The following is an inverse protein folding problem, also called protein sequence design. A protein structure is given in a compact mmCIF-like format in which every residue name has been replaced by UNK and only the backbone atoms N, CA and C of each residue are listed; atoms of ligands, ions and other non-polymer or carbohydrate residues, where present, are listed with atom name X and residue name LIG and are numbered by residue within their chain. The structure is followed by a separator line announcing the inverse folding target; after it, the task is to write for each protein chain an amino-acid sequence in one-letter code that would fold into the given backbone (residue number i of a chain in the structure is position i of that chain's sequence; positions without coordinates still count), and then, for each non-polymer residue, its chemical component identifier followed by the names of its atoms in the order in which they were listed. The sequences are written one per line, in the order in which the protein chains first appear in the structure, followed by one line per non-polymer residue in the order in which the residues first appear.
data_IF_096926908900
#
_entry.id   IF_096926908900
#
_cell.length_a   1.000
_cell.length_b   1.000
_cell.length_c   1.000
_cell.angle_alpha   90.00
_cell.angle_beta   90.00
_cell.angle_gamma   90.00
#
_symmetry.space_group_name_H-M   'P 1'
#
loop_
_entity.id
_entity.type
_entity.pdbx_description
1 polymer ?
#
# COMPACT_ATOMS: atom_id res chain seq x y z
N UNK A 1 -21.00 10.99 -2.90
CA UNK A 1 -19.73 9.80 -2.62
C UNK A 1 -20.62 8.24 -2.16
N UNK A 2 -20.37 7.48 -2.20
CA UNK A 2 -20.57 6.17 -1.53
C UNK A 2 -19.71 5.58 -0.22
N UNK A 3 -19.26 6.24 0.00
CA UNK A 3 -18.18 6.40 1.10
C UNK A 3 -17.20 7.55 1.59
N UNK A 4 -17.59 7.68 3.06
CA UNK A 4 -17.48 9.14 3.82
C UNK A 4 -16.35 8.25 5.15
N UNK A 5 -15.43 9.23 5.58
CA UNK A 5 -14.38 8.92 6.12
C UNK A 5 -13.63 7.54 5.98
N UNK A 6 -12.81 7.96 4.79
CA UNK A 6 -11.68 7.07 4.11
C UNK A 6 -11.00 7.80 4.81
N UNK A 7 -9.61 6.74 4.68
CA UNK A 7 -8.02 7.49 5.13
C UNK A 7 -7.99 8.93 4.99
N UNK A 8 -7.27 9.29 3.36
CA UNK A 8 -7.35 10.73 2.97
C UNK A 8 -8.24 11.70 3.38
N UNK A 9 -10.02 11.05 3.40
CA UNK A 9 -10.92 12.41 4.36
C UNK A 9 -10.21 12.41 5.52
N UNK A 10 -10.32 11.81 6.56
CA UNK A 10 -9.44 11.78 8.19
C UNK A 10 -8.42 12.29 7.65
N UNK A 11 -7.10 12.08 6.87
CA UNK A 11 -6.45 12.85 7.24
C UNK A 11 -6.06 14.55 6.67
N UNK A 12 -7.71 14.91 5.52
CA UNK A 12 -8.17 15.65 4.64
C UNK A 12 -8.31 16.96 6.46
N UNK A 13 -9.37 16.36 7.12
CA UNK A 13 -9.54 16.77 8.32
C UNK A 13 -8.94 17.33 8.85
N UNK A 14 -7.50 16.83 9.32
CA UNK A 14 -5.92 16.54 10.10
C UNK A 14 -5.47 18.01 9.20
N UNK A 15 -6.27 18.70 8.38
CA UNK A 15 -4.97 19.75 7.40
C UNK A 15 -4.41 18.96 6.81
N UNK A 16 -4.16 17.73 6.28
CA UNK A 16 -3.01 16.87 5.41
C UNK A 16 -3.56 16.93 3.57
N UNK A 17 -2.84 17.63 2.77
CA UNK A 17 -2.55 17.13 1.64
C UNK A 17 -2.84 15.65 1.27
N UNK A 18 -3.59 15.55 0.24
CA UNK A 18 -3.15 13.80 -0.25
C UNK A 18 -3.36 13.46 -1.60
N UNK A 19 -2.12 13.38 -1.98
CA UNK A 19 -1.37 13.00 -3.55
C UNK A 19 -1.42 11.70 -3.33
N UNK A 20 -1.72 11.03 -4.60
CA UNK A 20 -1.31 9.69 -4.89
C UNK A 20 -0.23 9.96 -6.51
N UNK A 21 0.83 8.60 -6.57
CA UNK A 21 1.55 8.38 -7.40
C UNK A 21 1.09 6.84 -8.13
N UNK A 22 0.81 6.90 -8.85
CA UNK A 22 -0.38 5.67 -9.86
C UNK A 22 0.56 5.51 -10.93
N UNK A 23 1.22 4.21 -10.95
CA UNK A 23 2.33 4.11 -12.60
C UNK A 23 0.79 3.87 -13.61
N UNK A 24 -0.06 3.25 -13.45
CA UNK A 24 -0.87 3.78 -14.65
C UNK A 24 -1.39 5.09 -15.04
N UNK A 25 -2.39 5.13 -16.40
CA UNK A 25 -3.46 5.95 -16.65
C UNK A 25 -4.41 6.45 -15.37
N UNK A 26 -4.65 7.44 -15.04
CA UNK A 26 -5.95 7.50 -14.20
C UNK A 26 -6.74 7.13 -14.40
N UNK A 27 -7.49 7.04 -15.69
CA UNK A 27 -8.84 6.09 -16.15
C UNK A 27 -8.88 4.94 -16.26
N UNK A 28 -7.30 4.14 -16.03
CA UNK A 28 -7.80 2.58 -16.23
C UNK A 28 -8.56 2.09 -14.78
N UNK A 29 -9.19 0.98 -15.24
CA UNK A 29 -9.90 0.42 -14.10
C UNK A 29 -10.95 1.81 -13.46
N UNK A 30 -11.16 2.99 -14.21
CA UNK A 30 -11.82 3.79 -13.36
C UNK A 30 -12.15 4.61 -12.34
N UNK A 31 -10.17 4.21 -12.09
CA UNK A 31 -9.68 5.07 -10.73
C UNK A 31 -9.58 5.95 -10.42
N UNK A 32 -9.77 7.07 -11.60
CA UNK A 32 -9.78 8.35 -11.31
C UNK A 32 -11.39 8.74 -10.01
N UNK A 33 -12.48 7.73 -11.14
CA UNK A 33 -13.62 8.55 -10.13
C UNK A 33 -13.38 7.44 -8.86
N UNK A 34 -13.18 6.44 -8.87
CA UNK A 34 -13.03 5.69 -7.29
C UNK A 34 -11.74 6.33 -6.12
N UNK A 35 -10.89 6.80 -6.82
CA UNK A 35 -9.60 8.03 -5.66
C UNK A 35 -9.97 9.22 -5.23
N UNK A 36 -11.05 9.82 -6.14
CA UNK A 36 -12.14 11.37 -5.94
C UNK A 36 -12.68 11.15 -4.81
N UNK A 37 -13.85 9.45 -5.77
CA UNK A 37 -14.31 9.57 -4.00
C UNK A 37 -14.28 9.57 -3.00
N UNK A 38 -12.45 8.95 -2.68
CA UNK A 38 -12.52 8.29 -1.43
C UNK A 38 -11.41 9.74 -0.95
N UNK A 39 -11.27 10.71 -1.73
CA UNK A 39 -10.24 11.83 -0.74
C UNK A 39 -9.01 11.87 -1.59
N UNK A 40 -8.33 11.22 -1.94
CA UNK A 40 -7.21 11.44 -3.41
C UNK A 40 -7.48 12.04 -4.63
N UNK A 41 -7.64 13.27 -4.27
CA UNK A 41 -7.73 14.22 -5.32
C UNK A 41 -7.06 14.39 -6.89
N UNK A 42 -5.37 14.47 -5.83
CA UNK A 42 -4.79 14.92 -6.56
C UNK A 42 -3.55 13.76 -7.31
N UNK A 43 -3.99 13.16 -8.52
CA UNK A 43 -3.57 11.59 -8.92
C UNK A 43 -2.40 12.48 -9.55
N UNK A 44 -0.89 11.59 -9.71
CA UNK A 44 0.17 11.74 -10.93
C UNK A 44 0.04 10.27 -11.16
N UNK A 45 -0.66 10.47 -12.48
CA UNK A 45 -0.97 8.75 -13.16
C UNK A 45 0.71 8.94 -13.95
N UNK A 46 1.41 7.94 -14.48
CA UNK A 46 1.76 7.26 -15.77
C UNK A 46 2.35 8.95 -16.92
N UNK A 47 1.36 9.55 -17.22
CA UNK A 47 1.51 11.06 -18.21
C UNK A 47 2.15 11.96 -17.21
N UNK A 48 1.50 12.30 -16.25
CA UNK A 48 2.11 13.27 -15.08
C UNK A 48 3.40 13.04 -14.58
N UNK A 49 3.50 11.92 -14.39
CA UNK A 49 5.20 11.40 -14.00
C UNK A 49 5.93 11.29 -15.02
N UNK A 50 5.77 11.37 -16.29
CA UNK A 50 6.70 11.44 -17.50
C UNK A 50 6.95 9.52 -17.68
N UNK A 51 6.89 9.40 -16.90
CA UNK A 51 7.16 7.58 -17.18
C UNK A 51 7.12 7.39 -18.41
N UNK A 52 7.92 6.54 -19.42
CA UNK A 52 8.43 5.99 -20.07
C UNK A 52 7.72 4.59 -20.70
N UNK A 53 7.56 3.70 -19.66
CA UNK A 53 6.79 2.93 -19.74
C UNK A 53 5.47 2.25 -18.27
N UNK A 54 4.91 1.76 -18.33
CA UNK A 54 4.14 1.43 -17.03
C UNK A 54 4.87 0.31 -16.04
N UNK A 55 6.25 0.07 -16.40
CA UNK A 55 6.62 -0.40 -15.30
C UNK A 55 7.88 0.03 -15.41
N UNK A 56 8.04 1.06 -14.56
CA UNK A 56 9.14 1.77 -13.81
C UNK A 56 10.01 1.18 -12.53
N UNK A 57 10.99 1.57 -12.59
CA UNK A 57 11.74 1.16 -11.36
C UNK A 57 11.37 2.07 -10.60
N UNK A 58 11.31 1.39 -9.14
CA UNK A 58 10.42 2.33 -8.06
C UNK A 58 10.94 3.12 -7.79
N UNK A 59 12.35 3.64 -7.53
CA UNK A 59 13.35 4.57 -7.40
C UNK A 59 12.85 5.82 -8.38
N UNK A 60 12.12 5.84 -9.61
CA UNK A 60 11.39 6.34 -10.43
C UNK A 60 10.45 7.11 -9.55
N UNK A 61 9.40 6.26 -9.62
CA UNK A 61 8.43 6.75 -8.67
C UNK A 61 8.75 7.27 -7.41
N UNK A 62 9.40 7.11 -6.84
CA UNK A 62 10.43 7.54 -5.25
C UNK A 62 11.07 8.92 -5.15
N UNK A 63 11.51 9.33 -6.91
CA UNK A 63 11.58 10.21 -7.10
C UNK A 63 11.35 11.22 -7.42
N UNK A 64 10.11 10.81 -8.25
CA UNK A 64 8.85 11.88 -8.71
C UNK A 64 8.39 12.41 -7.49
N UNK A 65 7.67 11.56 -6.18
CA UNK A 65 7.34 11.96 -5.27
C UNK A 65 8.07 12.66 -4.02
N UNK A 66 9.84 12.10 -3.90
CA UNK A 66 10.42 13.46 -3.53
C UNK A 66 10.34 15.03 -4.34
N UNK A 67 10.35 15.11 -5.04
CA UNK A 67 10.30 16.03 -6.27
C UNK A 67 8.97 16.91 -5.48
N UNK A 68 7.50 16.54 -5.31
CA UNK A 68 6.65 16.96 -5.49
C UNK A 68 6.82 17.51 -4.03
N UNK A 69 6.91 16.43 -2.55
CA UNK A 69 7.63 17.10 -1.19
C UNK A 69 8.03 18.74 -1.39
N UNK A 70 9.44 18.27 -2.20
CA UNK A 70 10.10 19.61 -2.05
C UNK A 70 9.45 20.53 -2.51
N UNK A 71 8.91 20.51 -3.61
CA UNK A 71 7.56 21.79 -4.02
C UNK A 71 7.05 21.66 -3.10
N UNK A 72 6.81 20.84 -2.35
CA UNK A 72 5.53 20.99 -1.34
C UNK A 72 5.89 22.03 -0.04
N UNK A 73 6.99 21.47 0.65
CA UNK A 73 7.24 22.17 1.16
C UNK A 73 8.31 23.51 1.30
N UNK A 74 8.50 24.11 0.09
CA UNK A 74 8.78 25.27 0.13
C UNK A 74 7.65 26.72 -0.27
N UNK A 75 6.57 26.12 -0.48
CA UNK A 75 5.07 27.10 -0.30
C UNK A 75 4.13 26.68 0.48
N UNK A 76 4.21 25.09 1.33
CA UNK A 76 3.49 25.27 2.56
C UNK A 76 4.29 24.61 3.65
N UNK A 77 3.46 24.97 4.33
CA UNK A 77 3.48 24.14 6.34
C UNK A 77 2.28 22.93 6.35
N UNK A 78 1.35 22.83 5.28
CA UNK A 78 0.56 21.88 5.71
C UNK A 78 1.78 19.98 5.74
N UNK A 79 0.91 19.14 6.09
CA UNK A 79 1.30 17.92 6.21
C UNK A 79 0.81 17.52 5.16
N UNK A 80 1.39 16.71 4.84
CA UNK A 80 1.35 15.71 3.16
C UNK A 80 0.82 14.07 3.46
N UNK A 81 0.31 13.76 2.96
CA UNK A 81 0.43 12.13 2.77
C UNK A 81 0.61 12.02 1.03
N UNK A 82 1.06 10.42 1.18
CA UNK A 82 1.82 10.46 -0.48
C UNK A 82 1.22 8.99 -0.66
N UNK A 83 0.54 8.78 -1.42
CA UNK A 83 0.37 7.22 -1.91
C UNK A 83 1.21 6.82 -2.54
N UNK A 84 2.24 6.33 -2.68
CA UNK A 84 2.94 5.93 -3.80
C UNK A 84 3.11 4.16 -4.31
N UNK A 85 2.62 3.84 -5.35
CA UNK A 85 2.10 2.56 -5.76
C UNK A 85 3.50 2.35 -7.03
N UNK A 86 4.06 1.29 -6.93
CA UNK A 86 5.60 0.84 -7.94
C UNK A 86 5.06 -0.12 -8.85
N UNK A 87 5.95 -0.36 -9.43
CA UNK A 87 5.40 -1.35 -10.77
C UNK A 87 6.75 -2.49 -10.66
N UNK A 88 7.92 -2.06 -10.28
CA UNK A 88 8.63 -2.93 -10.93
C UNK A 88 8.80 -4.58 -10.42
N UNK A 89 8.04 -4.62 -9.64
CA UNK A 89 7.55 -6.36 -9.49
C UNK A 89 6.87 -7.50 -9.79
N UNK A 90 5.95 -6.30 -11.07
CA UNK A 90 4.90 -6.85 -11.46
C UNK A 90 5.25 -8.17 -12.95
N UNK A 91 4.05 -8.57 -13.25
CA UNK A 91 4.03 -9.95 -13.91
C UNK A 91 4.26 -9.19 -15.61
N UNK A 92 4.92 -9.51 -16.42
CA UNK A 92 5.34 -10.98 -16.64
C UNK A 92 6.67 -11.11 -16.30
N UNK A 93 7.30 -12.49 -15.68
CA UNK A 93 8.45 -12.66 -15.57
C UNK A 93 8.97 -13.63 -16.33
N UNK A 94 8.58 -13.89 -17.75
CA UNK A 94 9.30 -14.40 -18.78
C UNK A 94 10.77 -13.58 -19.67
N UNK A 95 10.54 -12.09 -19.21
CA UNK A 95 11.85 -11.64 -19.20
C UNK A 95 12.65 -11.22 -18.44
N UNK A 96 14.38 -10.87 -18.60
CA UNK A 96 15.00 -10.60 -17.16
C UNK A 96 14.47 -8.28 -17.36
N UNK A 97 14.10 -8.41 -16.69
CA UNK A 97 13.47 -6.78 -16.05
C UNK A 97 15.04 -6.29 -16.09
N UNK A 98 15.19 -5.16 -16.31
CA UNK A 98 16.63 -4.13 -16.30
C UNK A 98 17.56 -5.22 -16.19
N UNK A 99 18.06 -5.46 -17.58
CA UNK A 99 18.83 -6.86 -17.61
C UNK A 99 20.23 -6.57 -17.09
N UNK A 100 20.80 -5.05 -17.42
CA UNK A 100 22.07 -4.66 -17.08
C UNK A 100 22.52 -4.25 -15.76
N UNK A 101 20.94 -4.40 -14.59
CA UNK A 101 21.10 -4.36 -13.63
C UNK A 101 21.55 -5.85 -12.40
N UNK A 102 23.12 -6.18 -12.06
CA UNK A 102 23.39 -7.28 -11.38
C UNK A 102 22.90 -6.85 -10.12
N UNK A 103 22.24 -8.00 -9.94
CA UNK A 103 21.37 -8.16 -8.60
C UNK A 103 20.98 -9.41 -8.38
N UNK A 104 20.63 -10.28 -7.12
CA UNK A 104 20.80 -11.59 -7.26
C UNK A 104 18.95 -11.81 -7.35
N UNK A 105 19.24 -13.32 -7.91
CA UNK A 105 17.89 -13.92 -7.90
C UNK A 105 17.61 -14.94 -6.74
N UNK A 106 16.86 -16.05 -7.24
CA UNK A 106 17.03 -17.52 -6.49
C UNK A 106 18.05 -18.27 -7.18
N UNK A 107 17.76 -19.32 -6.25
CA UNK A 107 19.46 -20.21 -5.92
C UNK A 107 19.43 -21.08 -6.73
N UNK A 108 20.77 -22.42 -7.23
CA UNK A 108 20.44 -22.70 -8.50
C UNK A 108 19.03 -24.31 -8.09
N UNK A 109 18.31 -24.32 -9.04
CA UNK A 109 17.25 -24.77 -9.16
C UNK A 109 16.14 -24.46 -8.94
N UNK A 110 15.73 -22.97 -8.93
CA UNK A 110 14.55 -21.79 -8.70
C UNK A 110 14.31 -21.70 -9.57
N UNK A 111 12.98 -22.28 -9.84
CA UNK A 111 12.15 -21.84 -10.94
C UNK A 111 12.49 -20.32 -11.76
N UNK A 112 12.39 -20.53 -13.46
CA UNK A 112 13.29 -19.14 -13.94
C UNK A 112 11.76 -17.66 -13.50
N UNK A 113 10.84 -18.02 -13.34
CA UNK A 113 9.55 -17.10 -13.09
C UNK A 113 9.73 -16.32 -11.52
N UNK A 114 10.36 -17.54 -10.69
CA UNK A 114 10.75 -16.99 -9.58
C UNK A 114 11.90 -16.49 -9.59
N UNK A 115 13.21 -16.65 -9.95
CA UNK A 115 14.28 -16.15 -9.99
C UNK A 115 13.76 -14.98 -10.57
N UNK A 116 13.26 -14.57 -12.05
CA UNK A 116 13.19 -13.07 -11.77
C UNK A 116 12.15 -12.11 -11.18
N UNK A 117 11.43 -12.70 -10.65
CA UNK A 117 10.54 -12.03 -9.54
C UNK A 117 11.69 -11.81 -8.15
N UNK A 118 12.60 -12.20 -7.80
CA UNK A 118 13.42 -12.21 -6.74
C UNK A 118 14.60 -11.40 -6.97
N UNK A 119 15.04 -11.40 -8.25
CA UNK A 119 15.58 -10.68 -9.04
C UNK A 119 14.92 -8.83 -8.70
N UNK A 120 13.72 -8.68 -9.37
CA UNK A 120 12.86 -7.64 -9.19
C UNK A 120 12.81 -7.10 -7.43
N UNK A 121 12.47 -7.96 -6.80
CA UNK A 121 12.58 -7.97 -5.43
C UNK A 121 13.97 -7.21 -4.62
N UNK A 122 15.04 -7.73 -5.41
CA UNK A 122 16.28 -7.01 -4.82
C UNK A 122 16.29 -5.69 -5.37
N UNK A 123 16.21 -5.63 -6.62
CA UNK A 123 15.89 -4.63 -7.33
C UNK A 123 14.80 -2.84 -6.48
N UNK A 124 13.74 -3.44 -6.25
CA UNK A 124 12.68 -2.89 -5.28
C UNK A 124 12.92 -2.85 -3.89
N UNK A 125 13.71 -3.47 -3.27
CA UNK A 125 14.56 -2.68 -1.83
C UNK A 125 15.69 -2.28 -2.14
N UNK A 126 16.66 -2.26 -2.64
CA UNK A 126 17.44 -1.35 -3.56
C UNK A 126 16.94 0.02 -3.81
N UNK A 127 15.62 0.39 -4.56
CA UNK A 127 15.20 1.33 -4.52
C UNK A 127 14.33 2.34 -3.53
N UNK A 128 14.17 1.34 -2.59
CA UNK A 128 13.60 1.50 -1.13
C UNK A 128 14.80 1.87 -0.12
N UNK A 129 15.76 1.39 -0.46
CA UNK A 129 17.08 2.20 1.01
C UNK A 129 17.43 3.54 -0.09
N UNK A 130 16.97 3.44 -1.59
CA UNK A 130 17.16 4.63 -1.74
C UNK A 130 16.60 6.26 -1.24
N UNK A 131 14.90 5.73 -1.50
CA UNK A 131 13.80 6.38 -0.61
C UNK A 131 14.41 7.09 0.67
N UNK A 132 14.67 5.88 1.35
CA UNK A 132 14.51 6.50 2.86
C UNK A 132 15.90 6.81 2.95
N UNK A 133 17.20 6.92 2.53
CA UNK A 133 18.19 7.81 2.36
C UNK A 133 17.67 8.83 2.05
N UNK A 134 17.18 9.64 1.09
CA UNK A 134 17.32 10.36 0.41
C UNK A 134 16.17 11.67 1.02
N UNK A 135 14.91 10.92 1.76
CA UNK A 135 14.11 11.74 2.64
C UNK A 135 15.25 11.84 4.06
N UNK A 136 15.93 11.24 4.48
CA UNK A 136 16.74 11.45 5.51
C UNK A 136 17.65 13.03 5.09
N UNK A 137 18.30 12.78 3.72
CA UNK A 137 19.61 13.26 3.20
C UNK A 137 18.90 14.85 2.91
N UNK A 138 17.63 15.19 2.26
CA UNK A 138 16.97 16.11 1.47
C UNK A 138 15.89 16.98 2.44
N UNK A 139 15.44 16.04 3.51
CA UNK A 139 14.46 16.79 4.71
C UNK A 139 14.94 16.50 5.78
N UNK A 140 16.36 16.95 6.38
CA UNK A 140 16.95 16.79 7.70
C UNK A 140 15.56 17.61 8.67
N UNK A 141 14.88 18.33 8.56
CA UNK A 141 14.07 18.75 9.19
C UNK A 141 12.44 18.02 9.36
N UNK A 142 12.09 17.42 8.81
CA UNK A 142 10.68 16.86 8.41
C UNK A 142 10.77 15.79 8.95
N UNK A 143 9.47 15.06 9.45
CA UNK A 143 8.97 14.02 10.63
C UNK A 143 8.06 12.87 9.29
N UNK A 144 8.92 12.12 9.01
CA UNK A 144 8.43 11.28 8.14
C UNK A 144 7.54 9.66 8.73
N UNK A 145 6.49 9.08 8.45
CA UNK A 145 5.88 7.91 9.25
C UNK A 145 5.57 7.35 7.62
N UNK A 146 6.52 6.18 7.29
CA UNK A 146 6.26 5.55 6.23
C UNK A 146 5.80 4.02 6.41
N UNK A 147 4.74 3.84 5.99
CA UNK A 147 4.30 2.39 5.90
C UNK A 147 4.90 1.80 4.25
N UNK A 148 5.04 0.65 4.34
CA UNK A 148 5.13 -0.39 3.11
C UNK A 148 4.60 -1.58 3.42
N UNK A 149 3.64 -1.85 2.32
CA UNK A 149 2.90 -3.34 2.30
C UNK A 149 2.76 -3.55 1.15
N UNK A 150 2.87 -5.58 0.75
CA UNK A 150 2.82 -5.65 -0.09
C UNK A 150 0.92 -5.87 -0.54
N UNK A 151 0.59 -5.34 -1.75
CA UNK A 151 -0.63 -5.60 -1.95
C UNK A 151 -1.19 -7.12 -2.34
N UNK A 152 -0.45 -7.77 -2.71
CA UNK A 152 -0.62 -9.43 -3.03
C UNK A 152 0.26 -10.43 -3.17
N UNK A 153 0.26 -11.48 -3.33
CA UNK A 153 1.03 -12.75 -3.70
C UNK A 153 1.31 -12.68 -5.43
N UNK A 154 2.83 -12.74 -5.59
CA UNK A 154 3.13 -12.89 -7.19
C UNK A 154 2.18 -14.01 -7.82
N UNK A 155 2.56 -14.40 -9.30
CA UNK A 155 2.15 -15.57 -10.24
C UNK A 155 2.96 -16.42 -10.20
N UNK A 156 4.73 -15.74 -9.71
CA UNK A 156 5.68 -16.38 -9.30
C UNK A 156 5.62 -17.76 -7.91
N UNK A 157 4.80 -17.42 -7.55
CA UNK A 157 4.35 -18.05 -6.03
C UNK A 157 3.64 -19.40 -6.62
N UNK A 158 2.92 -19.36 -7.46
CA UNK A 158 1.92 -20.33 -7.34
C UNK A 158 2.05 -21.93 -6.83
N UNK A 159 3.50 -22.33 -7.54
CA UNK A 159 4.27 -23.49 -7.78
C UNK A 159 4.45 -24.13 -5.71
N UNK A 160 4.35 -22.82 -4.76
CA UNK A 160 4.84 -22.89 -3.72
C UNK A 160 3.38 -23.20 -2.89
N UNK A 161 2.55 -22.81 -3.66
CA UNK A 161 1.04 -22.66 -3.18
C UNK A 161 0.26 -24.12 -3.52
N UNK A 162 0.99 -24.63 -4.22
CA UNK A 162 0.64 -26.07 -4.81
C UNK A 162 -0.58 -26.47 -5.91
N UNK A 163 0.24 -24.99 -6.77
CA UNK A 163 -0.62 -25.54 -8.35
C UNK A 163 0.47 -25.72 -9.09
N UNK A 164 0.16 -26.20 -10.44
CA UNK A 164 1.02 -26.49 -11.29
C UNK A 164 1.53 -25.07 -12.10
N UNK A 165 2.73 -25.34 -12.90
CA UNK A 165 3.72 -24.27 -13.46
C UNK A 165 3.21 -23.92 -14.75
N UNK A 166 1.84 -24.33 -14.98
CA UNK A 166 0.97 -23.61 -16.30
C UNK A 166 -0.12 -23.22 -15.74
N UNK A 167 -0.51 -23.18 -14.38
CA UNK A 167 -1.72 -22.45 -13.68
C UNK A 167 -1.73 -21.14 -14.24
N UNK A 168 -3.00 -20.98 -14.50
CA UNK A 168 -2.85 -19.25 -15.04
C UNK A 168 -3.46 -18.77 -13.97
N UNK A 169 -3.38 -17.06 -14.12
CA UNK A 169 -3.94 -16.50 -12.98
C UNK A 169 -5.41 -16.52 -12.22
N UNK A 170 -6.27 -16.49 -13.26
CA UNK A 170 -7.69 -16.90 -13.06
C UNK A 170 -8.15 -18.24 -12.61
N UNK A 171 -7.44 -19.25 -12.66
CA UNK A 171 -7.42 -20.83 -12.01
C UNK A 171 -6.79 -21.18 -10.85
N UNK A 172 -6.37 -19.76 -10.34
CA UNK A 172 -6.00 -20.06 -8.97
C UNK A 172 -7.05 -19.98 -7.35
N UNK A 173 -7.81 -20.58 -7.30
CA UNK A 173 -8.38 -20.60 -6.40
C UNK A 173 -8.07 -21.11 -4.65
N UNK A 174 -7.86 -20.23 -3.91
CA UNK A 174 -7.33 -19.90 -2.52
C UNK A 174 -8.33 -20.18 -1.56
N UNK A 175 -8.30 -20.79 -0.82
CA UNK A 175 -8.67 -20.90 0.69
C UNK A 175 -8.87 -19.84 1.41
N UNK A 176 -9.94 -19.40 2.20
CA UNK A 176 -9.32 -17.81 2.98
C UNK A 176 -8.21 -18.18 3.91
N UNK A 177 -7.87 -19.19 4.21
CA UNK A 177 -7.07 -19.54 5.45
C UNK A 177 -5.44 -20.05 4.80
N UNK A 178 -5.72 -19.48 3.19
CA UNK A 178 -4.37 -19.86 2.54
C UNK A 178 -3.33 -19.04 2.88
N UNK A 179 -1.90 -18.93 2.97
CA UNK A 179 -0.58 -18.21 3.01
C UNK A 179 -0.51 -16.90 2.14
N UNK A 180 -1.38 -18.10 1.07
CA UNK A 180 -1.55 -16.76 -0.30
C UNK A 180 -2.04 -15.49 -0.18
N UNK A 181 -2.82 -15.32 0.66
CA UNK A 181 -3.34 -14.21 1.23
C UNK A 181 -2.56 -13.18 2.15
N UNK A 182 -1.33 -13.80 2.73
CA UNK A 182 -0.43 -13.18 3.61
C UNK A 182 0.84 -12.65 3.19
N UNK A 183 0.73 -11.77 2.90
CA UNK A 183 1.55 -10.33 2.91
C UNK A 183 3.07 -9.93 3.66
N UNK A 184 3.28 -8.72 3.81
CA UNK A 184 3.71 -7.88 5.08
C UNK A 184 3.22 -6.45 4.83
N UNK A 185 3.67 -6.30 6.08
CA UNK A 185 3.74 -4.89 6.16
C UNK A 185 4.45 -4.29 7.29
N UNK A 186 5.27 -2.96 6.91
CA UNK A 186 6.28 -2.57 7.83
C UNK A 186 6.23 -1.10 8.18
N UNK A 187 6.57 -0.43 9.17
CA UNK A 187 6.86 0.98 9.89
C UNK A 187 8.08 1.45 10.15
N UNK A 188 8.49 2.54 9.14
CA UNK A 188 9.51 3.20 9.35
C UNK A 188 9.42 4.69 10.01
N UNK A 189 10.23 5.52 11.05
CA UNK A 189 10.44 6.57 11.05
C UNK A 189 11.79 7.30 10.79
N UNK A 190 11.11 8.86 9.91
CA UNK A 190 12.57 9.47 9.99
C UNK A 190 12.40 10.70 10.82
N UNK A 191 13.18 11.05 11.74
CA UNK A 191 12.45 12.04 12.87
C UNK A 191 11.52 12.02 13.81
N UNK A 192 11.18 10.60 13.38
CA UNK A 192 9.39 10.26 14.32
C UNK A 192 9.59 8.76 14.78
N UNK A 193 9.55 8.82 16.24
CA UNK A 193 9.30 7.33 17.03
C UNK A 193 7.95 7.04 16.73
N UNK A 194 8.19 5.64 15.76
CA UNK A 194 7.39 5.10 15.53
C UNK A 194 6.42 4.36 16.69
N UNK A 195 5.30 4.54 17.19
CA UNK A 195 4.86 3.74 18.09
C UNK A 195 4.79 2.30 17.98
N UNK A 196 4.43 0.95 18.79
CA UNK A 196 4.47 -0.28 18.50
C UNK A 196 3.50 -0.46 17.61
N UNK A 197 3.59 -1.93 16.87
CA UNK A 197 3.00 -1.89 15.73
C UNK A 197 1.79 -2.76 16.98
N UNK A 198 0.80 -3.08 16.40
CA UNK A 198 -0.15 -3.58 16.50
C UNK A 198 0.41 -5.25 16.63
N UNK A 199 0.22 -5.87 18.36
CA UNK A 199 0.77 -7.36 18.24
C UNK A 199 0.35 -8.00 17.92
N UNK A 200 -0.21 -8.70 16.75
CA UNK A 200 -0.20 -10.31 16.16
C UNK A 200 -0.04 -10.26 14.85
N UNK A 201 -0.20 -11.71 14.97
CA UNK A 201 0.71 -12.62 13.37
C UNK A 201 -0.06 -11.72 12.44
N UNK A 202 -1.18 -11.47 11.86
CA UNK A 202 -1.65 -11.19 10.88
C UNK A 202 -2.51 -9.54 10.96
N UNK A 203 -2.45 -8.92 9.67
CA UNK A 203 -3.56 -7.26 10.39
C UNK A 203 -4.36 -7.59 8.99
N UNK A 204 -5.64 -8.07 8.79
CA UNK A 204 -6.15 -7.51 7.92
C UNK A 204 -6.22 -6.45 7.01
N UNK A 205 -6.26 -5.89 6.32
CA UNK A 205 -6.15 -4.72 5.15
C UNK A 205 -6.90 -3.62 5.50
N UNK A 206 -8.40 -3.76 5.64
CA UNK A 206 -9.27 -3.14 6.16
C UNK A 206 -9.39 -2.41 7.48
N UNK A 207 -7.92 -2.65 8.38
CA UNK A 207 -7.43 -2.37 9.37
C UNK A 207 -6.59 -0.69 9.48
N UNK A 208 -5.61 -1.52 8.42
CA UNK A 208 -4.45 -0.63 7.95
C UNK A 208 -4.30 0.74 7.95
N UNK A 209 -5.64 1.41 7.42
CA UNK A 209 -5.95 3.06 7.15
C UNK A 209 -5.76 3.52 8.57
N UNK A 210 -6.70 2.64 9.60
CA UNK A 210 -6.45 3.21 10.96
C UNK A 210 -5.24 2.68 11.65
N UNK A 211 -4.78 2.32 11.64
CA UNK A 211 -2.90 1.74 12.05
C UNK A 211 -2.07 2.51 11.03
N UNK A 212 -2.45 3.63 10.32
CA UNK A 212 -1.66 4.62 10.21
C UNK A 212 -2.06 5.65 10.64
N UNK A 213 -3.63 6.13 10.84
CA UNK A 213 -3.91 7.00 11.71
C UNK A 213 -3.18 6.89 13.20
N UNK A 214 -3.11 5.76 13.52
CA UNK A 214 -3.30 5.98 15.35
C UNK A 214 -1.53 5.93 15.36
N UNK A 215 -0.88 5.55 14.35
CA UNK A 215 0.70 5.57 14.28
C UNK A 215 1.33 6.67 14.23
N UNK A 216 0.60 7.82 13.25
CA UNK A 216 0.45 9.50 13.13
C UNK A 216 0.41 9.83 14.26
N UNK A 217 -0.90 9.35 15.64
CA UNK A 217 -0.54 10.25 16.89
C UNK A 217 -2.00 11.10 15.85
N UNK A 218 -3.12 10.93 15.33
CA UNK A 218 -3.70 11.60 14.66
C UNK A 218 -5.38 11.33 15.84
N UNK A 219 -6.09 12.52 15.35
CA UNK A 219 -7.51 11.82 16.20
C UNK A 219 -8.03 10.94 15.18
N UNK A 220 -8.51 10.01 15.65
CA UNK A 220 -9.89 8.77 15.00
C UNK A 220 -11.07 9.67 15.24
N UNK A 221 -11.67 9.39 13.79
CA UNK A 221 -13.33 9.55 13.84
C UNK A 221 -13.82 8.41 14.77
N UNK A 222 -14.82 8.17 14.87
CA UNK A 222 -16.15 7.92 15.63
C UNK A 222 -15.68 6.27 15.03
N UNK A 223 -16.22 6.04 13.57
CA UNK A 223 -15.81 4.65 12.55
C UNK A 223 -14.38 4.34 12.92
N UNK A 224 -13.50 4.99 12.76
CA UNK A 224 -11.89 4.69 13.06
C UNK A 224 -11.74 4.18 14.33
N UNK A 225 -12.23 4.67 15.72
CA UNK A 225 -12.34 4.29 16.70
C UNK A 225 -12.83 3.01 17.24
N UNK A 226 -14.06 2.72 16.43
CA UNK A 226 -14.93 1.41 16.25
C UNK A 226 -13.99 0.29 15.67
N UNK A 227 -13.60 0.73 14.68
CA UNK A 227 -12.55 -0.08 13.52
C UNK A 227 -11.12 -0.18 14.48
N UNK A 228 -10.43 0.35 15.18
CA UNK A 228 -9.84 -0.28 15.98
C UNK A 228 -10.10 -0.89 17.52
N UNK A 229 -11.12 -0.68 18.21
CA UNK A 229 -11.55 -1.24 18.91
C UNK A 229 -12.21 -2.81 18.28
N UNK A 230 -12.60 -3.15 17.22
CA UNK A 230 -12.74 -4.60 16.59
C UNK A 230 -11.46 -5.26 16.16
N UNK A 231 -10.13 -4.39 15.66
CA UNK A 231 -8.74 -4.59 15.53
C UNK A 231 -8.54 -5.47 16.51
N UNK A 232 -8.75 -4.83 17.73
CA UNK A 232 -8.43 -5.43 19.25
C UNK A 232 -8.88 -6.86 19.45
N UNK A 233 -10.21 -6.89 19.57
CA UNK A 233 -11.40 -7.95 19.63
C UNK A 233 -11.09 -9.00 19.28
N UNK A 234 -10.54 -9.01 17.40
CA UNK A 234 -10.71 -9.88 16.39
C UNK A 234 -9.25 -10.45 16.26
N UNK A 235 -8.17 -9.62 17.14
CA UNK A 235 -6.86 -9.86 16.83
C UNK A 235 -6.38 -9.43 15.37
N UNK A 236 -6.67 -8.71 15.26
CA UNK A 236 -6.22 -8.31 13.62
C UNK A 236 -6.73 -8.75 12.27
N UNK A 237 -7.72 -9.48 12.69
CA UNK A 237 -8.70 -10.37 11.78
C UNK A 237 -10.31 -9.95 11.47
N UNK A 238 -10.44 -9.24 9.92
CA UNK A 238 -11.32 -8.61 9.81
C UNK A 238 -12.37 -9.72 9.38
N UNK A 239 -12.37 -10.06 8.21
CA UNK A 239 -13.29 -11.33 7.58
C UNK A 239 -12.98 -12.84 8.69
N UNK A 240 -12.01 -13.07 9.07
CA UNK A 240 -11.70 -14.17 9.55
C UNK A 240 -11.96 -14.03 11.76
N UNK A 241 -13.07 -12.77 11.92
CA UNK A 241 -12.81 -12.61 13.14
C UNK A 241 -14.30 -13.25 13.93
N UNK A 242 -13.77 -13.89 15.02
CA UNK A 242 -15.00 -14.76 15.63
C UNK A 242 -15.91 -14.37 16.47
N UNK A 243 -15.52 -13.03 16.12
CA UNK A 243 -16.83 -12.15 17.25
C UNK A 243 -17.51 -11.49 15.84
N UNK A 244 -18.40 -12.53 14.98
CA UNK A 244 -19.07 -12.28 13.84
C UNK A 244 -19.81 -11.07 13.89
N UNK A 245 -20.65 -10.88 14.89
CA UNK A 245 -21.76 -9.73 15.28
C UNK A 245 -21.06 -8.69 15.57
N UNK A 246 -20.17 -8.67 15.98
CA UNK A 246 -19.84 -6.95 16.56
C UNK A 246 -19.31 -6.51 14.86
N UNK A 247 -18.75 -7.25 14.40
CA UNK A 247 -18.37 -7.00 12.86
C UNK A 247 -19.44 -6.57 12.41
N UNK A 248 -20.64 -7.11 11.96
CA UNK A 248 -22.12 -6.90 11.79
C UNK A 248 -22.85 -5.96 12.11
N UNK A 249 -22.62 -5.60 13.41
CA UNK A 249 -23.03 -4.66 13.89
C UNK A 249 -22.64 -2.92 13.37
N UNK A 250 -21.23 -2.97 13.11
CA UNK A 250 -19.81 -1.96 12.53
C UNK A 250 -20.19 -1.87 11.08
N UNK A 251 -20.76 -2.36 10.66
CA UNK A 251 -21.49 -2.55 9.19
C UNK A 251 -22.74 -1.78 9.49
N UNK A 252 -23.48 -2.18 10.18
CA UNK A 252 -24.70 -1.52 10.19
C UNK A 252 -24.55 0.29 10.67
N UNK A 253 -23.87 0.20 11.65
CA UNK A 253 -23.41 1.96 12.16
C UNK A 253 -23.07 2.38 11.04
N UNK A 254 -21.95 2.09 10.08
CA UNK A 254 -21.64 2.22 8.97
C UNK A 254 -22.87 3.01 8.24
N UNK A 255 -23.59 1.78 7.59
CA UNK A 255 -24.48 2.57 7.08
C UNK A 255 -25.57 3.62 7.54
N UNK A 256 -26.13 3.49 8.65
CA UNK A 256 -26.96 4.21 9.46
C UNK A 256 -26.15 5.51 9.47
N UNK A 257 -25.10 5.91 9.91
CA UNK A 257 -24.66 7.08 9.89
C UNK A 257 -24.00 8.12 8.58
N UNK A 258 -24.78 7.44 7.51
CA UNK A 258 -24.39 7.87 6.06
C UNK A 258 -22.89 7.50 5.99
N UNK A 259 -22.30 6.88 6.21
CA UNK A 259 -20.33 6.71 5.91
C UNK A 259 -20.59 5.72 4.92
N UNK A 260 -21.60 5.25 5.15
CA UNK A 260 -21.60 3.80 3.81
C UNK A 260 -22.84 4.23 3.19
N UNK A 261 -22.74 3.88 2.05
CA UNK A 261 -24.18 3.95 1.66
C UNK A 261 -24.77 2.17 0.86
N UNK A 262 -25.67 1.83 1.93
CA UNK A 262 -26.12 0.66 1.25
C UNK A 262 -27.18 0.49 0.43
N UNK A 263 -26.52 -0.50 -0.76
CA UNK A 263 -26.95 -0.76 -1.97
C UNK A 263 -27.91 -1.99 -1.99
#
# INVERSE_FOLDING_TARGET
NKLKDTLPQALERCGYRNVVFYPMMRNFVSNDRFYTSIGLKEIFDMRSQRAKTAQERDRFYYGNAMAEMERHFKSSRKPLFMFIQTMSAHWPYDFKYEPDVEVPGGGPGTNPEMDEYLRRLSMAKIDFDFLMSDLRRRFPLERFLVVHYGDHHPMATRTLLGFDADTEAEDVALSPESIGFVTYYAVRGINYRVPALPQFDTLDVPYLGTVILDMAGLPLSDSHRERKRLMLLCRGLYQACKQRDEILVFHRRLIDSGVMAAR
#
